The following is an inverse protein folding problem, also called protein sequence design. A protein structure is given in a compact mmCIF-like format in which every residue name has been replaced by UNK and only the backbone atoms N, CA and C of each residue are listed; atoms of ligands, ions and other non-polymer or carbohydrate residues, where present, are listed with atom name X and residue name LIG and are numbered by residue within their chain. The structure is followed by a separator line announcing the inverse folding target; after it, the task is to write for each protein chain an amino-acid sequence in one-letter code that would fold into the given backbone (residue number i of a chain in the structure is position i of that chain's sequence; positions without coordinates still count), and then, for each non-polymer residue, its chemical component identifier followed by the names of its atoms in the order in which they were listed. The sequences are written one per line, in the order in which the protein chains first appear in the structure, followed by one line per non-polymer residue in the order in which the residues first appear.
data_IF_933718612351
#
_entry.id   IF_933718612351
#
_cell.length_a   1.000
_cell.length_b   1.000
_cell.length_c   1.000
_cell.angle_alpha   90.00
_cell.angle_beta   90.00
_cell.angle_gamma   90.00
#
_symmetry.space_group_name_H-M   'P 1'
#
loop_
_entity.id
_entity.type
_entity.pdbx_description
1 polymer ?
#
# COMPACT_ATOMS: atom_id res chain seq x y z
N UNK A 1 -0.18 -34.95 -13.03
CA UNK A 1 1.10 -35.19 -12.19
C UNK A 1 1.56 -34.18 -11.30
N UNK A 2 1.53 -32.77 -11.57
CA UNK A 2 1.96 -31.42 -11.32
C UNK A 2 1.49 -31.20 -10.23
N UNK A 3 -0.16 -31.18 -10.21
CA UNK A 3 -1.26 -31.13 -8.89
C UNK A 3 -0.91 -32.02 -7.75
N UNK A 4 -0.26 -33.32 -8.22
CA UNK A 4 0.13 -34.21 -7.37
C UNK A 4 1.11 -33.91 -6.61
N UNK A 5 2.17 -33.19 -7.12
CA UNK A 5 3.20 -32.54 -6.20
C UNK A 5 3.10 -31.66 -5.86
N UNK A 6 2.31 -30.72 -6.07
CA UNK A 6 1.94 -29.47 -5.33
C UNK A 6 0.80 -29.61 -4.36
N UNK A 7 0.60 -30.22 -4.22
CA UNK A 7 -0.21 -31.70 -3.02
C UNK A 7 0.76 -32.02 -2.18
N UNK A 8 1.98 -32.61 -2.36
CA UNK A 8 2.47 -33.33 -1.45
C UNK A 8 3.65 -32.01 -0.95
N UNK A 9 3.88 -30.84 -1.44
CA UNK A 9 4.79 -30.18 -1.23
C UNK A 9 4.13 -29.30 -0.27
N UNK A 10 2.81 -29.63 0.04
CA UNK A 10 1.54 -28.74 1.57
C UNK A 10 0.74 -27.58 0.28
N UNK A 11 0.46 -27.39 -0.64
CA UNK A 11 -0.06 -26.38 -1.40
C UNK A 11 -1.42 -26.48 -1.62
N UNK A 12 -2.41 -25.92 -1.44
CA UNK A 12 -3.84 -26.20 -1.47
C UNK A 12 -3.80 -25.19 -3.08
N UNK A 13 -4.34 -26.47 -3.67
CA UNK A 13 -4.81 -26.58 -5.62
C UNK A 13 -6.24 -26.17 -5.79
N UNK A 14 -6.73 -24.49 -5.89
CA UNK A 14 -7.70 -24.17 -5.96
C UNK A 14 -8.44 -24.74 -7.25
N UNK A 15 -7.88 -25.24 -8.42
CA UNK A 15 -8.25 -25.05 -10.15
C UNK A 15 -7.81 -27.10 -9.95
N UNK A 16 -7.98 -28.47 -8.77
CA UNK A 16 -8.05 -29.49 -9.62
C UNK A 16 -8.80 -29.64 -10.25
N UNK A 17 -10.04 -29.24 -10.88
CA UNK A 17 -10.75 -29.80 -11.96
C UNK A 17 -10.61 -29.78 -13.33
N UNK A 18 -9.21 -28.50 -13.47
CA UNK A 18 -8.70 -28.49 -14.66
C UNK A 18 -7.62 -29.89 -15.40
N UNK A 19 -7.41 -30.67 -14.34
CA UNK A 19 -6.93 -32.26 -14.35
C UNK A 19 -7.93 -33.15 -14.41
N UNK A 20 -9.07 -33.25 -14.43
CA UNK A 20 -10.47 -34.18 -14.26
C UNK A 20 -10.60 -34.46 -16.04
N UNK A 21 -10.35 -35.75 -16.47
CA UNK A 21 -11.36 -36.08 -17.84
C UNK A 21 -12.61 -35.80 -17.87
N UNK A 22 -12.99 -35.93 -17.10
CA UNK A 22 -14.71 -35.90 -17.42
C UNK A 22 -15.28 -34.39 -17.46
N UNK A 23 -13.87 -33.29 -16.65
CA UNK A 23 -14.16 -31.97 -16.77
C UNK A 23 -13.56 -31.02 -18.12
N UNK A 24 -13.08 -31.66 -19.04
CA UNK A 24 -12.30 -31.39 -20.10
C UNK A 24 -13.56 -30.51 -21.02
N UNK A 25 -15.17 -30.83 -20.71
CA UNK A 25 -16.16 -30.45 -21.55
C UNK A 25 -16.84 -29.13 -20.73
N UNK A 26 -16.05 -28.56 -19.71
CA UNK A 26 -16.82 -27.61 -19.91
C UNK A 26 -18.11 -27.57 -18.41
N UNK A 27 -18.66 -29.02 -18.12
CA UNK A 27 -19.50 -28.96 -17.40
C UNK A 27 -20.52 -28.23 -17.36
N UNK A 28 -21.52 -28.19 -18.40
CA UNK A 28 -22.49 -27.38 -18.64
C UNK A 28 -22.84 -25.96 -18.76
N UNK A 29 -21.53 -25.36 -17.96
CA UNK A 29 -20.98 -23.75 -18.04
C UNK A 29 -21.00 -23.21 -19.11
N UNK A 30 -21.92 -21.90 -19.20
CA UNK A 30 -22.05 -21.02 -20.89
C UNK A 30 -20.67 -20.40 -20.66
N UNK A 31 -19.92 -20.01 -21.48
CA UNK A 31 -18.86 -19.76 -21.63
C UNK A 31 -18.36 -18.20 -20.76
N UNK A 32 -19.54 -17.41 -19.93
CA UNK A 32 -19.76 -16.77 -19.28
C UNK A 32 -19.01 -17.32 -18.05
N UNK A 33 -20.04 -17.91 -17.46
CA UNK A 33 -19.52 -18.72 -16.14
C UNK A 33 -18.33 -19.48 -16.66
N UNK A 34 -17.78 -19.97 -17.71
CA UNK A 34 -16.47 -20.65 -17.20
C UNK A 34 -15.25 -19.62 -17.00
N UNK A 35 -15.45 -18.69 -17.48
CA UNK A 35 -14.75 -17.13 -17.73
C UNK A 35 -14.61 -16.97 -16.42
N UNK A 36 -15.95 -16.64 -15.98
CA UNK A 36 -15.86 -15.26 -14.65
C UNK A 36 -15.08 -16.77 -13.63
N UNK A 37 -15.25 -17.83 -13.89
CA UNK A 37 -14.78 -18.82 -12.54
C UNK A 37 -13.44 -19.11 -12.57
N UNK A 38 -12.83 -18.92 -13.61
CA UNK A 38 -11.11 -19.52 -14.35
C UNK A 38 -10.71 -18.13 -13.69
N UNK A 39 -11.21 -16.59 -13.92
CA UNK A 39 -10.62 -15.39 -13.45
C UNK A 39 -10.63 -15.41 -11.80
N UNK A 40 -11.67 -15.71 -10.90
CA UNK A 40 -12.29 -15.62 -9.53
C UNK A 40 -11.27 -16.47 -9.23
N UNK A 41 -10.88 -17.67 -9.84
CA UNK A 41 -9.91 -19.19 -9.18
C UNK A 41 -8.67 -17.91 -8.93
N UNK A 42 -8.15 -17.22 -10.07
CA UNK A 42 -6.63 -16.84 -10.18
C UNK A 42 -6.52 -15.25 -9.56
N UNK A 43 -7.62 -14.78 -9.13
CA UNK A 43 -7.69 -13.59 -8.47
C UNK A 43 -7.50 -14.35 -6.69
N UNK A 44 -8.41 -15.43 -6.52
CA UNK A 44 -8.17 -15.97 -5.11
C UNK A 44 -6.50 -16.65 -4.67
N UNK A 45 -6.03 -17.38 -5.92
CA UNK A 45 -4.74 -17.58 -5.55
C UNK A 45 -3.57 -17.01 -5.41
N UNK A 46 -2.51 -17.29 -4.16
CA UNK A 46 -1.09 -16.81 -4.55
C UNK A 46 -0.28 -16.73 -5.54
N UNK A 47 -0.13 -17.95 -5.79
CA UNK A 47 0.58 -18.33 -6.90
C UNK A 47 0.15 -18.80 -8.49
N UNK A 48 0.26 -18.95 -9.58
CA UNK A 48 0.06 -19.57 -10.38
C UNK A 48 0.77 -20.47 -11.49
N UNK A 49 0.34 -21.52 -11.16
CA UNK A 49 1.49 -22.88 -11.87
C UNK A 49 0.44 -22.94 -13.42
N UNK A 50 1.22 -22.55 -14.40
CA UNK A 50 0.42 -22.78 -15.84
C UNK A 50 1.56 -24.02 -16.43
N UNK A 51 0.67 -25.36 -16.60
CA UNK A 51 1.30 -26.06 -18.10
C UNK A 51 0.98 -25.29 -19.24
N UNK A 52 2.31 -25.31 -20.10
CA UNK A 52 1.96 -24.27 -21.28
C UNK A 52 2.72 -25.37 -22.68
N UNK A 53 2.95 -26.76 -22.34
CA UNK A 53 3.40 -27.44 -23.63
C UNK A 53 2.52 -27.47 -24.83
N UNK A 54 1.07 -27.57 -24.80
CA UNK A 54 0.11 -27.38 -25.93
C UNK A 54 0.06 -26.31 -26.04
N UNK A 55 -0.20 -25.34 -26.62
CA UNK A 55 -0.67 -24.27 -27.06
C UNK A 55 -2.13 -24.05 -26.83
N UNK A 56 -2.19 -23.18 -26.02
CA UNK A 56 -3.90 -22.58 -26.09
C UNK A 56 -3.97 -21.20 -25.65
N UNK A 57 -5.12 -20.76 -26.29
CA UNK A 57 -5.57 -19.34 -26.03
C UNK A 57 -6.21 -19.06 -24.87
N UNK A 58 -6.39 -20.25 -24.37
CA UNK A 58 -7.45 -19.90 -22.70
C UNK A 58 -5.93 -19.72 -21.49
N UNK A 59 -5.54 -20.23 -21.90
CA UNK A 59 -3.99 -20.70 -21.02
C UNK A 59 -3.34 -19.13 -21.17
N UNK A 60 -2.84 -18.89 -21.95
CA UNK A 60 -2.20 -17.70 -22.61
C UNK A 60 -3.31 -16.60 -21.99
N UNK A 61 -4.34 -16.20 -22.14
CA UNK A 61 -5.53 -15.17 -21.45
C UNK A 61 -5.10 -15.08 -19.99
N UNK A 62 -5.19 -16.37 -19.33
CA UNK A 62 -5.16 -16.61 -18.06
C UNK A 62 -3.43 -16.40 -17.51
N UNK A 63 -2.66 -16.92 -18.47
CA UNK A 63 -1.07 -16.04 -17.69
C UNK A 63 -1.46 -14.83 -17.39
N UNK A 64 -1.51 -13.97 -18.72
CA UNK A 64 -1.74 -12.78 -18.77
C UNK A 64 -2.66 -11.81 -17.56
N UNK A 65 -3.92 -12.62 -17.56
CA UNK A 65 -4.68 -11.79 -16.14
C UNK A 65 -4.25 -12.29 -15.20
N UNK A 66 -3.37 -13.18 -14.79
CA UNK A 66 -2.56 -13.73 -13.22
C UNK A 66 -1.25 -12.43 -13.31
N UNK A 67 -0.59 -12.02 -14.70
CA UNK A 67 0.53 -11.11 -14.11
C UNK A 67 -0.01 -9.69 -14.04
N UNK A 68 -0.99 -9.58 -14.93
CA UNK A 68 -2.00 -8.10 -14.89
C UNK A 68 -2.35 -7.87 -13.36
N UNK A 69 -2.52 -9.15 -12.36
CA UNK A 69 -3.64 -8.59 -10.79
C UNK A 69 -2.17 -8.74 -10.93
N UNK A 70 -0.85 -8.80 -10.35
CA UNK A 70 0.22 -9.24 -9.84
C UNK A 70 0.01 -10.56 -8.89
N UNK A 71 -0.12 -11.39 -10.09
CA UNK A 71 0.19 -12.50 -9.39
C UNK A 71 1.53 -13.51 -9.85
N UNK A 72 2.64 -13.84 -9.20
CA UNK A 72 3.69 -14.50 -9.74
C UNK A 72 2.88 -15.81 -10.49
N UNK A 73 4.00 -15.98 -11.67
CA UNK A 73 3.07 -17.17 -12.89
C UNK A 73 4.30 -18.07 -13.40
N UNK A 74 4.29 -19.45 -12.86
CA UNK A 74 5.56 -20.74 -13.22
C UNK A 74 4.79 -21.01 -14.50
N UNK A 75 5.23 -20.58 -15.57
CA UNK A 75 4.61 -21.45 -17.06
C UNK A 75 6.11 -22.78 -17.31
N UNK A 76 4.98 -23.86 -17.14
CA UNK A 76 5.82 -25.03 -17.09
C UNK A 76 5.81 -25.66 -18.30
N UNK A 77 7.16 -25.78 -18.91
CA UNK A 77 6.89 -26.76 -20.76
C UNK A 77 7.70 -28.35 -20.40
N UNK A 78 7.33 -29.17 -21.03
CA UNK A 78 7.88 -30.28 -21.11
C UNK A 78 8.98 -30.13 -21.80
N UNK A 79 10.18 -30.84 -21.52
CA UNK A 79 11.67 -30.60 -21.94
C UNK A 79 11.63 -31.46 -23.56
N UNK A 80 10.81 -32.46 -23.39
CA UNK A 80 11.27 -33.10 -24.47
C UNK A 80 9.85 -33.53 -25.63
N UNK A 81 9.03 -32.00 -25.78
CA UNK A 81 8.12 -31.63 -26.51
C UNK A 81 8.25 -31.34 -27.86
N UNK A 82 8.18 -31.65 -28.61
CA UNK A 82 8.32 -31.27 -30.21
C UNK A 82 7.36 -29.79 -30.40
N UNK A 83 6.82 -29.44 -29.41
CA UNK A 83 6.75 -27.76 -29.92
C UNK A 83 6.98 -26.58 -29.09
N UNK A 84 7.65 -25.71 -29.45
CA UNK A 84 8.85 -24.97 -29.72
C UNK A 84 7.86 -23.43 -28.23
N UNK A 85 8.79 -23.53 -27.60
CA UNK A 85 7.94 -22.85 -26.42
C UNK A 85 7.84 -21.11 -27.42
N UNK A 86 6.46 -20.34 -27.05
CA UNK A 86 5.97 -19.29 -27.72
C UNK A 86 6.82 -18.20 -27.78
N UNK A 87 7.81 -17.40 -28.29
CA UNK A 87 8.68 -16.74 -27.85
C UNK A 87 8.11 -15.23 -27.46
N UNK A 88 7.07 -15.02 -27.27
CA UNK A 88 6.22 -14.09 -26.45
C UNK A 88 6.29 -14.45 -25.17
N UNK A 89 5.84 -15.69 -24.70
CA UNK A 89 5.61 -16.27 -23.36
C UNK A 89 7.46 -16.64 -22.73
N UNK A 90 8.09 -16.95 -24.13
CA UNK A 90 10.04 -16.70 -23.23
C UNK A 90 10.37 -15.51 -22.94
N UNK A 91 10.08 -14.55 -23.63
CA UNK A 91 10.13 -13.16 -23.72
C UNK A 91 9.80 -12.12 -22.83
N UNK A 92 8.74 -13.17 -21.86
CA UNK A 92 8.23 -12.12 -20.88
C UNK A 92 8.58 -12.02 -19.80
N UNK A 93 9.29 -10.17 -19.63
CA UNK A 93 9.99 -10.14 -18.31
C UNK A 93 9.30 -10.52 -16.92
N UNK A 94 8.38 -11.06 -16.53
CA UNK A 94 7.76 -11.06 -15.69
C UNK A 94 7.48 -12.79 -15.23
N UNK A 95 7.29 -13.32 -16.38
CA UNK A 95 7.17 -14.42 -16.40
C UNK A 95 8.08 -15.34 -16.12
N UNK A 96 8.21 -16.23 -15.03
CA UNK A 96 9.19 -17.56 -14.51
C UNK A 96 8.76 -18.74 -15.57
N UNK A 97 9.82 -18.89 -16.82
CA UNK A 97 9.90 -20.07 -17.32
C UNK A 97 11.05 -21.21 -16.54
N UNK A 98 9.79 -22.44 -16.77
CA UNK A 98 10.99 -23.61 -16.49
C UNK A 98 10.26 -24.94 -16.86
N UNK A 99 11.86 -25.39 -18.30
CA UNK A 99 11.38 -26.70 -18.68
C UNK A 99 11.47 -27.91 -17.82
N UNK A 100 10.80 -29.01 -17.67
CA UNK A 100 10.34 -30.32 -16.81
C UNK A 100 10.39 -31.56 -17.30
N UNK A 101 10.66 -32.56 -17.19
CA UNK A 101 10.43 -33.80 -17.34
C UNK A 101 9.89 -34.68 -16.27
N UNK A 102 8.98 -35.85 -16.15
CA UNK A 102 9.20 -36.69 -15.59
C UNK A 102 9.93 -36.95 -14.35
N UNK A 103 11.10 -36.96 -14.42
CA UNK A 103 11.86 -36.83 -13.30
C UNK A 103 12.15 -36.07 -12.39
N UNK A 104 12.32 -34.88 -13.41
CA UNK A 104 12.59 -33.73 -12.22
C UNK A 104 11.29 -32.31 -11.45
N UNK A 105 10.08 -33.10 -11.99
CA UNK A 105 9.05 -31.58 -11.87
C UNK A 105 9.09 -31.68 -10.89
N UNK A 106 9.23 -32.21 -9.43
CA UNK A 106 9.30 -32.14 -8.27
C UNK A 106 10.57 -31.20 -8.09
N UNK A 107 11.59 -31.49 -8.61
CA UNK A 107 12.81 -30.47 -7.95
C UNK A 107 12.54 -29.20 -8.85
N UNK A 108 11.89 -28.71 -10.07
CA UNK A 108 11.44 -27.55 -10.37
C UNK A 108 9.99 -27.09 -9.33
N UNK A 109 9.20 -27.38 -9.14
CA UNK A 109 7.91 -27.15 -7.95
C UNK A 109 8.83 -26.64 -6.93
N UNK A 110 9.51 -27.35 -6.66
CA UNK A 110 9.93 -27.48 -4.94
C UNK A 110 10.46 -26.05 -4.99
N UNK A 111 11.67 -25.94 -5.98
CA UNK A 111 12.53 -24.79 -6.00
C UNK A 111 11.99 -23.62 -6.25
N UNK A 112 10.82 -23.15 -7.33
CA UNK A 112 9.89 -22.65 -7.58
C UNK A 112 9.05 -21.78 -6.44
N UNK A 113 8.27 -22.92 -5.91
CA UNK A 113 7.33 -22.47 -4.60
C UNK A 113 7.84 -21.87 -3.59
N UNK A 114 9.01 -22.53 -3.19
CA UNK A 114 10.31 -22.05 -2.21
C UNK A 114 10.40 -20.25 -2.34
N UNK A 115 10.66 -20.05 -3.50
CA UNK A 115 11.60 -18.76 -4.38
C UNK A 115 9.92 -18.01 -4.13
N UNK A 116 8.65 -18.42 -4.66
CA UNK A 116 7.39 -17.35 -4.49
C UNK A 116 7.12 -17.39 -2.98
N UNK A 117 7.37 -18.46 -2.05
CA UNK A 117 7.06 -18.43 -1.11
C UNK A 117 8.04 -17.28 0.03
N UNK A 118 8.97 -17.47 -0.18
CA UNK A 118 10.00 -16.11 -0.03
C UNK A 118 10.06 -15.03 -0.48
N UNK A 119 9.78 -14.75 -1.97
CA UNK A 119 8.85 -13.37 -2.21
C UNK A 119 7.43 -12.85 -1.49
N UNK A 120 6.22 -13.45 -1.40
CA UNK A 120 5.30 -13.65 -0.39
C UNK A 120 5.87 -13.09 1.01
N UNK A 121 6.48 -13.77 1.69
CA UNK A 121 7.26 -13.46 3.00
C UNK A 121 8.30 -12.02 3.05
N UNK A 122 8.50 -11.58 1.45
CA UNK A 122 9.53 -10.71 1.15
C UNK A 122 8.22 -9.44 0.84
N UNK A 123 7.22 -9.48 1.12
CA UNK A 123 5.63 -8.34 0.66
C UNK A 123 6.31 -7.08 1.60
N UNK A 124 7.14 -6.23 1.34
CA UNK A 124 7.08 -4.77 1.67
C UNK A 124 6.03 -4.60 3.15
N UNK A 125 6.20 -3.64 3.87
CA UNK A 125 5.64 -2.62 4.53
C UNK A 125 5.18 -1.56 4.41
N UNK A 126 4.07 -0.96 4.43
CA UNK A 126 3.97 0.23 4.30
C UNK A 126 3.38 0.58 5.69
N UNK A 127 4.37 1.61 5.99
CA UNK A 127 4.57 2.45 7.76
C UNK A 127 4.23 3.90 7.13
N UNK A 128 2.65 4.25 7.54
CA UNK A 128 2.51 5.97 7.97
C UNK A 128 2.86 6.69 9.29
N UNK A 129 3.85 7.56 9.47
CA UNK A 129 3.79 8.43 10.42
C UNK A 129 2.67 9.51 9.82
N UNK A 130 2.28 9.92 10.67
CA UNK A 130 0.70 10.91 10.65
C UNK A 130 0.88 11.46 11.91
N UNK A 131 -0.13 13.14 12.02
CA UNK A 131 0.04 13.35 13.53
C UNK A 131 -0.58 15.11 12.76
N UNK A 132 -0.73 15.72 13.80
CA UNK A 132 -1.12 17.52 12.82
C UNK A 132 -0.08 17.75 13.08
N UNK A 133 -0.21 19.13 12.68
CA UNK A 133 1.34 19.98 12.27
C UNK A 133 1.97 20.12 13.24
N UNK A 134 3.35 20.52 13.55
CA UNK A 134 4.46 20.63 14.35
C UNK A 134 4.21 19.57 15.18
N UNK A 135 4.07 18.27 14.77
CA UNK A 135 4.25 16.91 15.67
C UNK A 135 4.81 16.65 15.94
N UNK A 136 6.04 16.63 15.23
CA UNK A 136 7.58 16.32 14.70
C UNK A 136 7.66 15.21 13.62
N UNK A 137 6.80 15.08 12.58
CA UNK A 137 6.79 13.95 11.59
C UNK A 137 7.94 13.63 11.09
N UNK A 138 8.46 15.00 10.05
CA UNK A 138 9.62 14.82 9.39
C UNK A 138 10.87 14.26 9.92
N UNK A 139 11.27 14.93 11.57
CA UNK A 139 12.52 14.61 11.95
C UNK A 139 12.01 13.08 12.47
N UNK A 140 10.77 12.97 12.92
CA UNK A 140 11.19 11.34 13.12
C UNK A 140 10.90 9.88 11.99
N UNK A 141 10.55 10.79 11.01
CA UNK A 141 10.50 9.62 9.42
C UNK A 141 11.93 9.91 9.22
N UNK A 142 12.91 10.70 9.29
CA UNK A 142 14.47 10.81 9.09
C UNK A 142 14.77 9.76 9.65
N UNK A 143 14.52 10.33 11.05
CA UNK A 143 15.55 8.71 12.24
C UNK A 143 14.96 7.57 11.87
N UNK A 144 13.50 7.43 11.76
CA UNK A 144 13.02 5.81 11.26
C UNK A 144 13.74 5.30 9.82
N UNK A 145 14.07 6.60 8.70
CA UNK A 145 14.90 5.66 7.26
C UNK A 145 16.05 5.37 8.16
N UNK A 146 16.87 6.74 8.95
CA UNK A 146 17.96 6.28 9.20
C UNK A 146 18.51 4.78 9.73
N UNK A 147 17.29 4.39 11.01
CA UNK A 147 17.58 3.33 11.86
C UNK A 147 17.45 1.98 11.10
N UNK A 148 16.34 2.25 10.06
CA UNK A 148 16.46 1.23 9.01
C UNK A 148 17.72 0.67 7.83
N UNK A 149 17.96 1.67 7.57
CA UNK A 149 19.48 1.58 6.81
C UNK A 149 20.66 1.32 7.67
N UNK A 150 20.64 1.50 9.20
CA UNK A 150 22.05 1.27 10.05
C UNK A 150 21.57 -0.70 10.04
N UNK A 151 20.21 -0.61 10.08
CA UNK A 151 20.07 -2.50 10.58
C UNK A 151 19.97 -2.95 8.98
N UNK A 152 20.41 -2.77 7.81
CA UNK A 152 20.49 -3.62 6.55
C UNK A 152 19.02 -3.80 6.01
N UNK A 153 17.96 -2.42 6.59
CA UNK A 153 16.47 -3.35 6.07
C UNK A 153 16.50 -2.30 4.69
N UNK A 154 15.59 -2.81 3.51
CA UNK A 154 15.58 -2.38 2.32
C UNK A 154 14.43 -1.52 2.57
N UNK A 155 14.43 -0.04 2.56
CA UNK A 155 13.65 1.08 2.56
C UNK A 155 13.17 2.15 1.41
N UNK A 156 12.19 2.33 1.28
CA UNK A 156 11.69 3.37 0.28
C UNK A 156 10.97 4.86 1.42
N UNK A 157 11.00 5.98 0.93
CA UNK A 157 10.55 7.31 1.28
C UNK A 157 9.55 7.79 0.90
N UNK A 158 8.11 8.34 0.83
CA UNK A 158 7.26 9.23 0.42
C UNK A 158 6.85 9.85 1.48
N UNK A 159 6.89 11.72 0.81
CA UNK A 159 5.89 12.27 1.56
C UNK A 159 4.99 12.76 0.97
N UNK A 160 3.40 12.97 1.34
CA UNK A 160 2.48 13.35 0.94
C UNK A 160 1.84 14.47 1.91
N UNK A 161 1.82 15.61 0.76
CA UNK A 161 1.51 15.65 -0.70
C UNK A 161 2.95 16.19 -1.17
N UNK A 162 3.23 15.23 -2.46
CA UNK A 162 3.91 16.19 -3.61
C UNK A 162 4.69 17.47 -3.74
N UNK A 163 4.36 18.26 -3.29
CA UNK A 163 4.21 19.88 -3.41
C UNK A 163 5.05 20.36 -4.62
N UNK A 164 6.24 19.51 -4.34
CA UNK A 164 7.32 20.05 -5.48
C UNK A 164 8.04 19.00 -6.62
N UNK A 165 7.37 17.67 -6.67
CA UNK A 165 7.35 16.79 -7.37
C UNK A 165 6.75 16.28 -8.48
N UNK A 166 5.43 16.48 -8.06
CA UNK A 166 4.21 15.80 -8.77
C UNK A 166 3.03 17.00 -9.47
N UNK A 167 2.56 17.00 -9.98
CA UNK A 167 1.41 17.57 -10.68
C UNK A 167 -0.10 18.13 -9.77
N UNK A 168 -0.12 17.12 -9.29
CA UNK A 168 -1.32 16.89 -8.53
C UNK A 168 -0.80 17.08 -7.13
N UNK A 169 0.29 17.21 -6.31
CA UNK A 169 0.64 18.20 -4.97
C UNK A 169 0.97 19.22 -5.73
N UNK A 170 1.30 19.75 -6.52
CA UNK A 170 1.14 21.29 -6.53
C UNK A 170 -0.20 21.67 -6.77
N UNK A 171 -0.87 20.91 -7.28
CA UNK A 171 -2.28 21.60 -7.07
C UNK A 171 -2.86 21.41 -5.51
N UNK A 172 -2.64 20.50 -4.59
CA UNK A 172 -2.80 20.71 -3.60
C UNK A 172 -2.37 21.76 -2.89
N UNK A 173 -0.78 22.79 -3.40
CA UNK A 173 -0.30 23.48 -3.02
C UNK A 173 -1.17 25.15 -3.12
N UNK A 174 -1.69 24.59 -4.64
CA UNK A 174 -1.97 25.69 -4.62
C UNK A 174 -3.47 26.15 -3.86
N UNK A 175 -3.98 24.79 -3.58
CA UNK A 175 -5.38 24.90 -2.75
C UNK A 175 -5.16 25.35 -1.41
N UNK A 176 -3.83 24.71 -1.04
CA UNK A 176 -4.04 25.35 0.34
C UNK A 176 -3.01 26.98 0.12
N UNK A 177 -3.03 27.34 -0.47
CA UNK A 177 -2.22 28.89 -0.53
C UNK A 177 -3.92 29.85 -0.95
N UNK A 178 -4.93 29.27 -1.00
CA UNK A 178 -6.12 29.90 -1.20
C UNK A 178 -6.70 30.04 -2.42
N UNK A 179 -5.72 29.59 -3.22
CA UNK A 179 -6.49 29.56 -5.21
C UNK A 179 -7.93 29.19 -5.63
N UNK A 180 -8.17 28.49 -5.16
CA UNK A 180 -9.59 27.55 -5.22
C UNK A 180 -10.54 27.65 -4.20
N UNK A 181 -10.95 29.11 -3.60
CA UNK A 181 -11.94 29.57 -3.07
C UNK A 181 -11.66 29.25 -1.12
N UNK A 182 -9.99 28.52 -1.33
CA UNK A 182 -10.17 29.05 0.55
C UNK A 182 -10.93 27.42 1.30
N UNK A 183 -11.35 28.12 2.48
CA UNK A 183 -11.82 27.17 3.34
C UNK A 183 -13.00 26.45 3.11
N UNK A 184 -13.78 27.48 2.41
CA UNK A 184 -14.95 27.04 2.28
C UNK A 184 -15.82 26.38 1.66
N UNK A 185 -14.90 25.72 0.39
CA UNK A 185 -14.66 24.39 -0.47
C UNK A 185 -14.98 22.98 0.28
N UNK A 186 -16.31 22.55 -0.86
CA UNK A 186 -16.84 21.17 -0.27
C UNK A 186 -15.45 20.35 -0.15
N UNK A 187 -15.60 19.94 1.35
CA UNK A 187 -14.39 18.54 1.74
C UNK A 187 -14.09 17.14 0.73
N UNK A 188 -15.17 16.98 -0.07
CA UNK A 188 -15.46 16.10 -1.16
C UNK A 188 -14.12 16.35 -2.26
N UNK A 189 -14.26 17.70 -2.67
CA UNK A 189 -13.50 18.52 -3.98
C UNK A 189 -12.15 18.27 -3.44
N UNK A 190 -12.24 18.80 -2.38
CA UNK A 190 -10.52 19.00 -1.93
C UNK A 190 -10.08 17.75 -1.47
N UNK A 191 -10.89 16.76 -0.91
CA UNK A 191 -10.18 15.33 -1.01
C UNK A 191 -9.61 15.06 -1.86
N UNK A 192 -10.35 15.42 -3.70
CA UNK A 192 -10.08 15.01 -4.20
C UNK A 192 -8.19 14.76 -5.25
N UNK A 193 -7.90 16.64 -4.63
CA UNK A 193 -7.02 16.78 -4.51
C UNK A 193 -5.66 15.96 -4.41
N UNK A 194 -5.92 15.92 -2.99
CA UNK A 194 -4.82 14.97 -1.94
C UNK A 194 -5.45 13.23 -3.00
N UNK A 195 -6.23 12.71 -2.58
CA UNK A 195 -6.25 11.33 -3.72
C UNK A 195 -5.61 10.89 -5.33
N UNK A 196 -5.96 11.98 -5.81
CA UNK A 196 -5.38 12.36 -6.91
C UNK A 196 -3.61 12.22 -7.24
N UNK A 197 -3.00 13.05 -5.95
CA UNK A 197 -1.87 13.19 -5.41
C UNK A 197 -1.53 11.34 -5.07
N UNK A 198 -1.72 10.44 -4.23
CA UNK A 198 -1.54 9.42 -4.19
C UNK A 198 -1.66 8.52 -4.98
N UNK A 199 -3.04 8.53 -6.11
CA UNK A 199 -3.11 7.59 -6.97
C UNK A 199 -1.48 7.65 -8.42
N UNK A 200 -1.59 9.08 -8.17
CA UNK A 200 0.09 8.86 -9.32
C UNK A 200 1.17 8.66 -8.59
N UNK A 201 1.27 7.87 -7.93
CA UNK A 201 1.92 7.62 -6.73
C UNK A 201 1.87 5.71 -6.59
N UNK A 202 0.68 5.11 -6.94
CA UNK A 202 0.52 4.44 -6.62
C UNK A 202 1.06 3.16 -7.19
N UNK A 203 1.73 2.94 -8.39
CA UNK A 203 2.27 1.96 -9.25
C UNK A 203 3.80 2.50 -8.37
N UNK A 204 4.35 3.08 -8.25
CA UNK A 204 5.41 3.14 -7.58
C UNK A 204 5.73 2.67 -6.10
N UNK A 205 4.45 2.90 -5.56
CA UNK A 205 4.56 2.09 -4.00
C UNK A 205 4.26 0.21 -4.25
N UNK A 206 3.30 0.34 -5.07
CA UNK A 206 2.89 -1.28 -4.94
C UNK A 206 4.24 -1.91 -5.37
N UNK A 207 5.06 -1.28 -6.51
CA UNK A 207 6.44 -1.78 -7.00
C UNK A 207 7.46 -1.97 -5.84
N UNK A 208 7.56 -0.93 -4.79
CA UNK A 208 8.31 -0.19 -3.48
C UNK A 208 8.11 -2.16 -2.64
N UNK A 209 6.77 -2.02 -2.50
CA UNK A 209 6.29 -3.05 -1.52
C UNK A 209 6.69 -4.72 -2.32
N UNK A 210 6.15 -4.94 -3.83
CA UNK A 210 6.74 -5.82 -3.95
C UNK A 210 8.29 -6.30 -3.90
N UNK A 211 9.21 -4.98 -4.27
CA UNK A 211 10.88 -5.70 -3.81
C UNK A 211 10.46 -5.84 -2.58
N UNK A 212 10.01 -5.84 -1.37
CA UNK A 212 10.04 -6.69 -0.18
C UNK A 212 10.42 -4.88 0.67
N UNK A 213 10.35 -4.02 0.06
CA UNK A 213 11.03 -2.81 1.07
C UNK A 213 9.66 -2.26 1.74
N UNK A 214 10.27 -1.54 2.87
CA UNK A 214 9.67 -1.37 4.16
C UNK A 214 9.72 0.43 3.46
N UNK A 215 8.52 0.57 3.15
CA UNK A 215 7.93 2.15 2.50
C UNK A 215 7.52 3.07 4.09
N UNK A 216 8.03 4.22 4.11
CA UNK A 216 7.73 4.67 5.20
C UNK A 216 7.27 6.11 4.55
N UNK A 217 5.68 6.39 4.80
CA UNK A 217 4.88 7.46 4.36
C UNK A 217 5.22 8.69 5.20
N UNK A 218 5.57 9.83 5.41
CA UNK A 218 5.25 11.07 5.84
C UNK A 218 4.01 11.07 5.39
N UNK A 219 2.66 11.24 5.87
CA UNK A 219 0.90 11.13 5.64
C UNK A 219 0.84 10.45 4.69
N UNK A 220 -0.47 10.01 4.35
CA UNK A 220 -1.35 9.28 3.46
C UNK A 220 -2.80 9.24 3.51
N UNK A 221 -3.42 8.37 3.15
CA UNK A 221 -4.81 8.53 3.29
C UNK A 221 -5.71 8.84 4.69
N UNK A 222 -4.72 8.22 5.69
CA UNK A 222 -5.13 8.33 7.30
C UNK A 222 -4.91 10.05 7.63
N UNK A 223 -4.20 10.96 6.48
CA UNK A 223 -4.62 12.01 6.98
C UNK A 223 -5.53 12.70 6.12
N UNK A 224 -6.20 12.46 4.90
CA UNK A 224 -7.50 12.78 5.22
C UNK A 224 -8.79 12.45 5.38
N UNK A 225 -8.83 10.98 6.24
CA UNK A 225 -9.58 10.57 6.68
C UNK A 225 -9.92 11.47 8.12
N UNK A 226 -8.77 12.45 8.53
CA UNK A 226 -8.43 13.36 10.09
C UNK A 226 -9.09 14.47 9.65
N UNK A 227 -8.03 15.42 8.59
CA UNK A 227 -8.37 16.83 8.14
C UNK A 227 -9.62 16.71 7.04
N UNK A 228 -10.10 15.98 6.22
CA UNK A 228 -11.40 16.56 5.97
C UNK A 228 -12.34 16.27 6.38
N UNK A 229 -12.60 14.60 7.06
CA UNK A 229 -13.79 14.40 8.06
C UNK A 229 -13.94 15.75 9.14
N UNK A 230 -12.96 16.59 9.48
CA UNK A 230 -13.03 17.51 10.71
C UNK A 230 -14.03 18.39 10.28
N UNK A 231 -14.35 18.97 8.75
CA UNK A 231 -15.11 19.97 8.02
C UNK A 231 -16.00 19.74 7.78
N UNK A 232 -16.36 18.09 8.03
CA UNK A 232 -17.92 17.64 7.63
C UNK A 232 -18.57 17.74 8.85
N UNK A 233 -20.23 18.18 8.72
CA UNK A 233 -20.91 17.73 10.24
C UNK A 233 -20.82 16.55 10.76
N UNK A 234 -20.76 16.49 12.06
CA UNK A 234 -20.76 15.03 12.51
C UNK A 234 -21.52 14.13 12.13
N UNK A 235 -22.88 14.30 12.00
CA UNK A 235 -23.70 13.41 11.58
C UNK A 235 -23.47 12.73 10.08
N UNK A 236 -22.65 13.19 9.75
CA UNK A 236 -22.29 12.97 8.02
C UNK A 236 -21.19 12.38 7.88
N UNK A 237 -19.70 12.43 8.66
CA UNK A 237 -18.49 12.23 9.02
C UNK A 237 -18.60 10.42 8.61
N UNK A 238 -19.59 10.11 9.22
CA UNK A 238 -19.51 7.85 8.93
C UNK A 238 -19.51 7.61 7.70
N UNK A 239 -20.71 8.73 6.97
CA UNK A 239 -20.51 8.34 5.35
C UNK A 239 -19.60 9.06 4.67
N UNK A 240 -18.84 10.08 5.13
CA UNK A 240 -17.77 10.69 4.30
C UNK A 240 -16.62 9.63 4.48
N UNK A 241 -15.95 8.98 5.72
CA UNK A 241 -15.04 8.17 5.90
C UNK A 241 -15.47 6.74 5.07
N UNK A 242 -16.63 6.32 4.89
CA UNK A 242 -16.82 5.93 3.97
C UNK A 242 -16.66 5.63 2.31
N UNK A 243 -17.14 6.85 2.34
CA UNK A 243 -16.76 7.37 0.88
C UNK A 243 -15.41 7.43 0.66
N UNK A 244 -14.54 8.21 1.74
CA UNK A 244 -13.04 8.06 1.39
C UNK A 244 -12.63 6.70 1.10
N UNK A 245 -13.03 5.90 1.94
CA UNK A 245 -12.34 4.27 1.62
C UNK A 245 -12.54 3.38 0.92
N UNK A 246 -13.38 3.82 -0.14
CA UNK A 246 -14.21 3.40 -0.56
C UNK A 246 -12.92 4.01 -2.09
N UNK A 247 -13.44 5.64 -2.37
CA UNK A 247 -12.21 6.24 -3.43
C UNK A 247 -11.11 5.58 -3.56
N UNK A 248 -10.21 5.92 -2.02
CA UNK A 248 -8.72 5.29 -2.03
C UNK A 248 -8.65 3.94 -2.06
N UNK A 249 -9.44 3.02 -1.57
CA UNK A 249 -8.39 2.04 -1.38
C UNK A 249 -9.39 0.38 -2.65
N UNK A 250 -10.67 1.36 -2.41
CA UNK A 250 -11.57 0.28 -3.79
C UNK A 250 -11.12 0.69 -5.45
N UNK A 251 -11.33 2.07 -5.45
CA UNK A 251 -11.23 2.65 -6.96
C UNK A 251 -9.79 2.83 -7.14
N UNK A 252 -9.36 3.69 -6.51
CA UNK A 252 -7.54 3.91 -6.54
C UNK A 252 -6.92 2.72 -6.22
N UNK A 253 -7.30 1.82 -5.53
CA UNK A 253 -6.39 0.42 -5.23
C UNK A 253 -5.09 0.97 -4.32
N UNK A 254 -5.31 1.51 -3.60
CA UNK A 254 -3.99 2.38 -2.93
C UNK A 254 -3.83 1.11 -2.06
N UNK A 255 -2.28 0.52 -1.92
CA UNK A 255 -1.78 -0.01 -0.90
C UNK A 255 -2.05 0.42 0.40
N UNK A 256 -2.93 -0.67 1.48
CA UNK A 256 -3.32 -0.23 2.77
C UNK A 256 -2.09 -0.85 3.48
N UNK A 257 -2.36 0.37 4.83
CA UNK A 257 -1.00 0.75 5.44
C UNK A 257 -1.14 -0.71 6.80
N UNK A 258 0.24 -1.23 6.82
CA UNK A 258 0.45 -2.09 7.62
C UNK A 258 0.78 -1.89 9.07
N UNK A 259 0.96 -0.32 9.29
CA UNK A 259 1.16 0.50 10.06
C UNK A 259 0.84 1.76 10.15
N UNK A 260 0.39 2.25 10.95
CA UNK A 260 0.44 4.11 11.51
C UNK A 260 1.05 4.33 12.48
N UNK A 261 1.50 5.26 12.10
CA UNK A 261 2.32 5.81 13.68
C UNK A 261 1.83 7.49 14.11
N UNK A 262 0.84 7.10 14.75
CA UNK A 262 0.13 8.64 15.02
C UNK A 262 0.54 9.20 16.33
N UNK A 263 1.67 10.17 16.07
CA UNK A 263 2.37 11.21 17.05
C UNK A 263 1.50 12.39 17.44
N UNK A 264 0.96 11.94 19.04
CA UNK A 264 0.61 12.91 19.44
C UNK A 264 0.85 13.86 20.06
N UNK A 265 0.51 15.04 19.77
CA UNK A 265 0.94 16.09 20.48
C UNK A 265 -0.85 17.25 20.43
N UNK A 266 -0.43 17.87 21.99
CA UNK A 266 -1.42 18.76 22.15
C UNK A 266 -1.10 19.75 21.32
N UNK A 267 -2.68 20.40 20.70
CA UNK A 267 -2.45 21.60 19.98
C UNK A 267 -1.84 22.95 20.30
N UNK A 268 -1.62 22.89 21.34
CA UNK A 268 -1.22 24.53 22.04
C UNK A 268 0.12 23.95 22.05
N UNK A 269 0.85 22.70 22.08
CA UNK A 269 2.00 22.77 22.15
C UNK A 269 2.53 23.01 20.57
N UNK A 270 2.07 22.21 19.86
CA UNK A 270 2.50 21.86 18.59
C UNK A 270 2.71 23.14 17.72
N UNK A 271 1.60 24.46 18.18
CA UNK A 271 1.50 25.38 17.43
C UNK A 271 2.62 26.01 18.03
N UNK A 272 3.29 25.94 19.34
CA UNK A 272 4.54 26.59 19.85
C UNK A 272 5.72 26.29 18.92
N UNK A 273 5.63 25.01 18.67
CA UNK A 273 6.41 24.05 17.61
C UNK A 273 6.52 24.99 16.35
N UNK A 274 5.45 25.20 15.91
CA UNK A 274 5.46 25.59 14.60
C UNK A 274 5.78 27.04 14.17
N UNK A 275 5.74 27.96 15.18
CA UNK A 275 5.92 29.60 15.35
C UNK A 275 7.51 29.09 15.58
N UNK A 276 8.06 28.39 16.48
CA UNK A 276 9.74 28.65 16.82
C UNK A 276 10.51 27.82 15.64
N UNK A 277 9.77 27.35 14.57
CA UNK A 277 10.20 26.79 13.14
C UNK A 277 10.45 28.23 11.94
N UNK A 278 10.10 29.23 12.42
CA UNK A 278 9.76 30.15 11.37
C UNK A 278 10.85 30.83 11.60
N UNK A 279 11.22 30.39 10.17
CA UNK A 279 12.95 30.55 9.39
C UNK A 279 13.17 29.60 8.22
N UNK A 280 12.28 28.75 8.15
CA UNK A 280 11.96 27.86 6.87
C UNK A 280 11.27 28.25 5.53
N UNK A 281 10.98 29.37 5.13
CA UNK A 281 10.31 29.66 4.36
C UNK A 281 9.68 28.54 3.72
N UNK A 282 8.12 28.02 3.63
CA UNK A 282 7.54 27.23 3.36
C UNK A 282 6.99 27.79 1.46
N UNK A 283 8.13 27.22 0.90
CA UNK A 283 7.66 27.82 -0.88
C UNK A 283 6.39 27.43 -1.27
N UNK A 284 5.95 26.44 -0.84
CA UNK A 284 4.58 26.20 -0.98
C UNK A 284 3.15 27.14 -0.85
N UNK A 285 3.52 27.88 0.37
CA UNK A 285 2.79 28.66 0.50
C UNK A 285 2.47 30.11 0.37
N UNK A 286 3.29 30.47 -1.19
CA UNK A 286 3.63 31.90 -1.28
C UNK A 286 4.03 32.77 -0.70
N UNK A 287 4.90 32.85 0.22
CA UNK A 287 5.35 33.51 1.00
C UNK A 287 4.54 33.92 2.53
N UNK A 288 3.10 32.97 2.53
CA UNK A 288 2.16 33.31 4.02
C UNK A 288 2.93 32.32 4.89
N UNK A 289 2.68 32.98 5.93
CA UNK A 289 3.25 32.14 7.26
C UNK A 289 2.61 30.73 8.07
N UNK A 290 1.28 30.40 7.25
CA UNK A 290 0.85 30.01 7.78
C UNK A 290 -0.81 29.31 6.64
N UNK A 291 -0.49 28.35 5.92
CA UNK A 291 -1.90 27.89 5.48
C UNK A 291 -2.96 28.14 6.00
N UNK A 292 -4.21 28.45 5.11
CA UNK A 292 -5.53 28.23 5.37
C UNK A 292 -5.92 27.59 6.90
N UNK A 293 -5.51 26.48 7.04
CA UNK A 293 -6.53 25.67 8.05
C UNK A 293 -5.38 25.49 9.55
N UNK A 294 -3.96 25.67 9.25
CA UNK A 294 -2.74 25.88 9.96
C UNK A 294 -3.29 26.77 11.39
N UNK A 295 -4.22 27.91 10.76
CA UNK A 295 -4.25 28.96 11.88
C UNK A 295 -5.44 28.58 12.94
N UNK A 296 -6.54 27.52 12.81
CA UNK A 296 -7.72 27.28 13.20
C UNK A 296 -7.23 26.32 14.16
N UNK A 297 -7.38 26.91 15.56
CA UNK A 297 -7.05 26.29 16.61
C UNK A 297 -7.98 25.44 16.96
N UNK A 298 -9.73 25.70 16.55
CA UNK A 298 -10.56 24.60 17.03
C UNK A 298 -10.73 23.88 15.76
N UNK A 299 -10.15 23.86 14.76
CA UNK A 299 -10.44 22.99 14.03
C UNK A 299 -8.88 21.79 13.85
N UNK A 300 -8.23 21.99 13.88
CA UNK A 300 -6.59 21.25 14.80
C UNK A 300 -7.37 20.53 15.98
N UNK A 301 -7.89 20.79 17.24
CA UNK A 301 -8.47 19.96 18.29
C UNK A 301 -9.16 19.20 17.38
N UNK A 302 -10.65 19.59 16.59
CA UNK A 302 -11.01 18.58 16.22
C UNK A 302 -10.29 17.49 15.28
N UNK A 303 -9.18 18.09 14.23
CA UNK A 303 -8.63 16.80 13.51
C UNK A 303 -8.22 16.03 14.50
N UNK A 304 -7.76 16.55 15.69
CA UNK A 304 -6.90 16.06 16.65
C UNK A 304 -7.49 15.18 17.50
N UNK A 305 -8.73 15.07 17.88
CA UNK A 305 -9.91 14.45 18.39
C UNK A 305 -9.76 13.20 17.22
N UNK A 306 -10.30 13.55 15.64
CA UNK A 306 -10.50 12.55 14.50
C UNK A 306 -9.46 11.34 14.79
N UNK A 307 -8.15 11.65 14.80
CA UNK A 307 -7.17 10.77 15.14
C UNK A 307 -7.01 10.30 15.97
N UNK A 308 -7.62 10.01 16.97
CA UNK A 308 -7.58 9.69 18.09
C UNK A 308 -8.92 8.75 18.21
N UNK A 309 -9.69 9.12 16.94
CA UNK A 309 -11.31 8.34 17.35
C UNK A 309 -10.88 7.33 16.46
N UNK A 310 -10.27 7.47 15.62
CA UNK A 310 -9.71 6.56 14.27
C UNK A 310 -8.63 5.75 14.90
N UNK A 311 -7.77 5.56 15.08
CA UNK A 311 -6.80 5.20 15.99
C UNK A 311 -7.39 4.03 17.10
N UNK A 312 -8.26 4.40 17.79
CA UNK A 312 -9.27 2.91 18.73
C UNK A 312 -9.98 2.03 18.18
N UNK A 313 -10.25 2.51 16.49
CA UNK A 313 -11.21 1.21 15.57
C UNK A 313 -10.30 0.39 14.58
N UNK A 314 -8.70 1.25 14.47
CA UNK A 314 -7.87 0.11 13.83
C UNK A 314 -6.79 0.01 14.92
N UNK A 315 -6.76 -1.44 14.71
CA UNK A 315 -5.71 -2.15 15.28
C UNK A 315 -4.28 -1.80 14.75
N UNK A 316 -4.24 -1.54 13.66
CA UNK A 316 -2.89 -1.39 13.25
C UNK A 316 -2.57 0.33 13.53
N UNK A 317 -3.08 1.22 13.92
CA UNK A 317 -2.71 2.17 14.43
C UNK A 317 -2.28 2.46 15.72
N UNK A 318 -1.07 2.83 15.71
CA UNK A 318 -0.63 3.23 17.20
C UNK A 318 -0.20 4.32 17.54
N UNK A 319 -0.56 5.26 18.76
CA UNK A 319 -0.54 6.24 19.07
C UNK A 319 0.66 6.40 20.13
N UNK A 320 1.42 6.96 19.61
CA UNK A 320 3.03 7.69 20.25
C UNK A 320 2.46 9.13 20.67
N UNK A 321 2.47 9.25 22.61
CA UNK A 321 2.49 9.68 23.01
C UNK A 321 3.61 10.67 23.23
N UNK A 322 4.01 12.36 22.81
CA UNK A 322 5.18 13.14 22.45
C UNK A 322 5.76 13.87 23.65
N UNK A 323 4.45 13.80 24.59
CA UNK A 323 4.84 14.42 25.66
C UNK A 323 4.27 13.69 26.72
N UNK A 324 4.62 14.03 28.26
CA UNK A 324 4.31 13.71 29.56
C UNK A 324 3.06 13.27 30.23
N UNK A 325 2.96 13.47 31.04
CA UNK A 325 1.23 13.01 32.06
C UNK A 325 1.29 14.57 32.34
N UNK A 326 2.72 15.64 32.91
CA UNK A 326 2.66 17.43 32.45
C UNK A 326 2.36 18.02 31.54
N UNK A 327 2.29 17.64 30.11
CA UNK A 327 2.32 17.92 28.68
C UNK A 327 3.53 19.24 28.57
N UNK A 328 5.03 17.87 29.26
CA UNK A 328 6.08 18.39 28.87
C UNK A 328 6.60 17.50 27.47
N UNK A 329 6.94 18.16 26.65
CA UNK A 329 8.04 17.26 25.42
C UNK A 329 8.79 16.07 25.70
N UNK A 330 8.82 15.02 25.39
CA UNK A 330 9.80 14.25 25.45
C UNK A 330 11.00 14.36 24.32
N UNK A 331 12.18 14.22 24.77
CA UNK A 331 13.05 14.21 23.44
C UNK A 331 13.09 13.49 22.16
N UNK A 332 13.48 14.23 21.01
CA UNK A 332 13.76 13.30 19.96
C UNK A 332 13.91 12.14 20.13
N UNK A 333 14.91 11.60 20.51
CA UNK A 333 15.42 10.06 20.55
C UNK A 333 14.56 9.82 21.65
N UNK A 334 14.03 9.91 22.94
CA UNK A 334 12.94 9.15 23.44
C UNK A 334 11.65 9.15 22.62
N UNK A 335 10.88 9.81 21.65
CA UNK A 335 9.97 9.35 20.76
C UNK A 335 10.67 8.64 20.06
N UNK A 336 11.34 8.75 19.57
CA UNK A 336 11.85 7.52 17.99
C UNK A 336 12.36 6.27 19.21
N UNK A 337 12.49 6.02 20.12
CA UNK A 337 12.67 4.68 20.80
C UNK A 337 11.14 4.49 21.04
N UNK A 338 10.45 5.04 21.28
CA UNK A 338 9.08 4.57 20.98
C UNK A 338 8.55 3.96 19.51
N UNK A 339 9.13 4.81 18.58
CA UNK A 339 8.75 4.44 17.43
C UNK A 339 9.46 3.22 17.22
N UNK A 340 10.49 2.92 17.45
CA UNK A 340 11.44 1.82 16.92
C UNK A 340 10.21 0.29 18.14
N UNK A 341 10.22 0.51 18.98
CA UNK A 341 9.34 -0.49 19.80
C UNK A 341 7.80 -1.11 19.44
N UNK A 342 7.38 0.53 18.55
CA UNK A 342 6.03 -0.20 17.67
C UNK A 342 6.65 -0.85 17.08
N UNK A 343 7.43 -0.34 16.15
CA UNK A 343 7.72 -1.27 14.88
C UNK A 343 7.92 -2.54 14.58
N UNK A 344 8.86 -2.96 16.45
CA UNK A 344 9.41 -4.22 16.64
C UNK A 344 8.25 -5.17 17.02
N UNK A 345 7.03 -4.52 18.00
CA UNK A 345 5.61 -5.21 18.07
C UNK A 345 5.01 -5.38 16.71
N UNK A 346 4.64 -4.72 15.61
CA UNK A 346 4.43 -5.29 14.53
C UNK A 346 5.15 -6.19 13.40
N UNK A 347 6.24 -6.64 13.78
CA UNK A 347 7.18 -7.19 13.34
C UNK A 347 7.46 -6.95 11.90
N UNK A 348 7.57 -5.52 11.65
CA UNK A 348 8.21 -4.62 10.64
C UNK A 348 9.74 -4.74 10.44
N UNK A 349 10.46 -4.74 11.78
CA UNK A 349 11.70 -4.14 12.36
C UNK A 349 12.40 -5.79 13.17
#
# INVERSE_FOLDING_TARGET
EIVKELKKLKHEVLSEYVVDPDLEKGNGLSSKELFERETETIDKADVVVAEGTSPSWGTAFLIEHALSTGKPVLALYYKDSDMPLPMMIEGHPELYVAHYSKGNIRTILKKNMTHFDQMNHKSGKLVVIDGTDGSGKGTQTELLLKYLEDNDKPNKYIDFPRYYTSFHGKMVARYLSGEFGGKDGSPYLSSLFYAMDRLTARDEMVDWLGEGSTVVANRYTTSSMAFQTARVPKKEQAKFLKWLYEMEYKEHKLPKEDLVIFLYVPVEISQKLIEKKEGKERKYVKGQKKDIYEADVQYQRDVLKLYLELAKKNKHWEVIKCVDSKGKLFSIEQVHKKIVKVMKKHKIV
#
